data_IF_302119375499
#
_entry.id   IF_302119375499
#
_cell.length_a   1.000
_cell.length_b   1.000
_cell.length_c   1.000
_cell.angle_alpha   90.00
_cell.angle_beta   90.00
_cell.angle_gamma   90.00
#
_symmetry.space_group_name_H-M   'P 1'
#
loop_
_entity.id
_entity.type
_entity.pdbx_description
1 polymer ?
#
# COMPACT_ATOMS: atom_id res chain seq x y z
N UNK A 1 -16.38 -20.91 47.16
CA UNK A 1 -17.04 -21.20 45.48
C UNK A 1 -17.11 -20.26 44.64
N UNK A 2 -16.43 -19.08 45.13
CA UNK A 2 -16.82 -17.86 44.81
C UNK A 2 -15.67 -16.80 43.58
N UNK A 3 -14.36 -17.34 44.13
CA UNK A 3 -12.94 -17.32 43.61
C UNK A 3 -12.86 -17.63 42.10
N UNK A 4 -13.13 -18.83 41.60
CA UNK A 4 -13.07 -19.68 40.84
C UNK A 4 -13.85 -18.97 39.63
N UNK A 5 -15.07 -18.60 40.24
CA UNK A 5 -16.22 -18.16 38.75
C UNK A 5 -16.05 -16.42 38.67
N UNK A 6 -14.96 -15.71 39.24
CA UNK A 6 -14.56 -14.37 39.55
C UNK A 6 -13.67 -14.88 38.73
N UNK A 7 -12.67 -14.97 38.67
CA UNK A 7 -11.59 -15.66 37.31
C UNK A 7 -12.00 -15.81 35.98
N UNK A 8 -12.99 -16.65 35.89
CA UNK A 8 -13.57 -16.97 34.47
C UNK A 8 -14.32 -15.85 33.87
N UNK A 9 -14.70 -14.84 34.51
CA UNK A 9 -15.45 -14.04 34.47
C UNK A 9 -14.62 -13.18 34.05
N UNK A 10 -13.71 -12.44 34.64
CA UNK A 10 -12.47 -11.96 33.79
C UNK A 10 -11.66 -11.76 33.31
N UNK A 11 -11.44 -13.57 32.92
CA UNK A 11 -10.82 -13.92 31.94
C UNK A 11 -12.10 -13.94 30.45
N UNK A 12 -12.80 -13.99 30.52
CA UNK A 12 -13.88 -14.10 29.32
C UNK A 12 -13.87 -12.54 28.77
N UNK A 13 -13.85 -11.64 30.01
CA UNK A 13 -14.39 -10.32 29.45
C UNK A 13 -13.07 -9.39 28.74
N UNK A 14 -12.32 -10.11 29.46
CA UNK A 14 -10.59 -9.51 29.17
C UNK A 14 -10.40 -10.48 27.13
N UNK A 15 -10.55 -11.38 27.03
CA UNK A 15 -10.71 -11.61 25.67
C UNK A 15 -12.00 -11.18 25.08
N UNK A 16 -12.94 -11.32 25.30
CA UNK A 16 -14.11 -10.06 24.49
C UNK A 16 -13.61 -8.67 23.96
N UNK A 17 -13.02 -8.17 25.26
CA UNK A 17 -12.19 -6.80 25.13
C UNK A 17 -11.08 -6.55 23.76
N UNK A 18 -10.03 -7.90 23.96
CA UNK A 18 -9.33 -8.05 23.32
C UNK A 18 -9.74 -8.13 22.08
N UNK A 19 -10.48 -9.16 21.22
CA UNK A 19 -11.08 -9.19 20.26
C UNK A 19 -12.35 -7.94 19.28
N UNK A 20 -12.26 -6.97 20.50
CA UNK A 20 -13.17 -5.83 20.30
C UNK A 20 -12.31 -4.53 19.60
N UNK A 21 -10.97 -4.65 20.69
CA UNK A 21 -9.86 -3.78 19.85
C UNK A 21 -9.43 -4.55 18.95
N UNK A 22 -9.04 -5.58 18.33
CA UNK A 22 -8.32 -6.09 16.89
C UNK A 22 -9.51 -5.87 16.00
N UNK A 23 -10.86 -5.47 16.45
CA UNK A 23 -11.59 -5.53 15.29
C UNK A 23 -12.32 -3.53 15.20
N UNK A 24 -11.48 -3.03 16.10
CA UNK A 24 -11.84 -1.36 15.70
C UNK A 24 -10.62 -0.49 15.23
N UNK A 25 -9.85 -1.66 14.73
CA UNK A 25 -8.45 -1.17 14.10
C UNK A 25 -8.29 -2.03 12.11
N UNK A 26 -9.70 -2.52 11.72
CA UNK A 26 -9.58 -2.80 10.35
C UNK A 26 -10.08 -2.47 9.30
N UNK A 27 -10.29 -1.00 9.26
CA UNK A 27 -10.90 -0.48 7.80
C UNK A 27 -9.64 0.63 6.82
N UNK A 28 -9.30 0.02 6.25
CA UNK A 28 -8.60 0.44 5.38
C UNK A 28 -8.82 1.86 4.75
N UNK A 29 -9.06 2.72 5.54
CA UNK A 29 -10.02 4.43 5.10
C UNK A 29 -8.70 5.83 5.09
N UNK A 30 -8.62 6.12 4.09
CA UNK A 30 -8.02 7.34 4.43
C UNK A 30 -7.88 8.02 5.31
N UNK A 31 -7.19 8.71 6.15
CA UNK A 31 -7.57 9.52 8.19
C UNK A 31 -7.42 8.20 8.96
N UNK A 32 -7.33 7.04 8.74
CA UNK A 32 -7.36 5.88 9.51
C UNK A 32 -6.30 5.24 9.70
N UNK A 33 -6.19 3.70 9.02
CA UNK A 33 -5.21 3.25 8.67
C UNK A 33 -4.09 3.45 7.15
N UNK A 34 -4.65 4.48 6.63
CA UNK A 34 -4.37 5.03 5.16
C UNK A 34 -4.01 6.35 5.66
N UNK A 35 -2.82 7.00 5.06
CA UNK A 35 -2.71 8.57 5.25
C UNK A 35 -3.89 9.61 4.77
N UNK A 36 -4.06 10.35 4.60
CA UNK A 36 -4.44 11.61 3.30
C UNK A 36 -3.62 11.55 2.35
N UNK A 37 -4.25 11.29 1.12
CA UNK A 37 -3.48 11.40 -0.06
C UNK A 37 -2.13 10.44 -0.17
N UNK A 38 -2.27 9.26 -0.44
CA UNK A 38 -1.84 8.08 -0.02
C UNK A 38 -0.65 8.49 -0.93
N UNK A 39 0.88 7.79 -0.78
CA UNK A 39 1.90 7.32 -1.45
C UNK A 39 2.50 9.10 -2.23
N UNK A 40 2.30 9.31 -1.87
CA UNK A 40 2.39 11.05 -3.04
C UNK A 40 4.11 10.78 -3.05
N UNK A 41 4.81 10.46 -2.55
CA UNK A 41 6.21 9.93 -2.69
C UNK A 41 6.36 8.86 -3.78
N UNK A 42 5.71 8.14 -3.99
CA UNK A 42 5.68 7.39 -5.11
C UNK A 42 5.42 8.07 -6.44
N UNK A 43 4.06 8.85 -6.65
CA UNK A 43 4.58 9.69 -7.96
C UNK A 43 5.82 10.21 -8.83
N UNK A 44 6.55 10.35 -8.62
CA UNK A 44 7.89 10.90 -9.43
C UNK A 44 8.71 9.56 -9.24
N UNK A 45 8.91 8.45 -8.41
CA UNK A 45 9.00 7.49 -9.03
C UNK A 45 8.77 6.62 -9.77
N UNK A 46 7.37 6.54 -9.89
CA UNK A 46 6.49 6.04 -10.81
C UNK A 46 6.43 6.69 -12.29
N UNK A 47 6.31 7.86 -12.73
CA UNK A 47 7.21 8.41 -13.46
C UNK A 47 8.44 8.70 -13.92
N UNK A 48 9.08 8.41 -13.45
CA UNK A 48 10.79 8.38 -13.70
C UNK A 48 11.00 6.46 -14.51
N UNK A 49 10.10 5.32 -13.80
CA UNK A 49 10.25 4.35 -13.91
C UNK A 49 9.13 3.59 -15.36
N UNK A 50 8.39 4.30 -15.31
CA UNK A 50 6.78 3.81 -16.27
C UNK A 50 7.07 4.96 -17.47
N UNK A 51 7.79 6.32 -17.63
CA UNK A 51 7.67 7.15 -18.18
C UNK A 51 9.02 7.67 -19.19
N UNK A 52 10.15 7.54 -18.14
CA UNK A 52 11.18 7.80 -18.50
C UNK A 52 10.92 9.40 -17.65
N UNK A 53 9.93 9.86 -17.57
CA UNK A 53 9.91 11.15 -17.43
C UNK A 53 10.69 11.57 -15.68
N UNK A 54 11.30 12.74 -15.84
CA UNK A 54 12.13 13.09 -14.26
C UNK A 54 14.00 12.89 -14.47
N UNK A 55 13.98 12.42 -15.94
CA UNK A 55 15.43 12.15 -16.26
C UNK A 55 15.65 13.23 -17.21
N UNK A 56 16.45 13.97 -15.96
CA UNK A 56 17.26 15.03 -16.83
C UNK A 56 18.38 14.43 -16.83
N UNK A 57 19.74 14.81 -18.17
CA UNK A 57 20.70 14.11 -17.92
C UNK A 57 20.88 13.59 -16.42
N UNK A 58 21.57 12.29 -16.72
CA UNK A 58 21.80 11.49 -15.50
C UNK A 58 22.46 12.19 -14.76
N UNK A 59 22.33 12.28 -13.10
CA UNK A 59 23.08 13.31 -12.35
C UNK A 59 24.43 12.35 -12.50
N UNK A 60 25.76 13.24 -11.86
CA UNK A 60 27.07 12.84 -11.69
C UNK A 60 26.90 11.39 -10.30
N UNK A 61 26.12 11.48 -10.03
CA UNK A 61 25.20 10.53 -9.17
C UNK A 61 24.60 9.23 -9.03
N UNK A 62 24.64 7.60 -8.73
CA UNK A 62 24.37 7.06 -9.55
C UNK A 62 22.76 6.68 -8.97
N UNK A 63 21.80 6.56 -10.07
CA UNK A 63 20.12 6.60 -9.53
C UNK A 63 19.91 7.32 -8.57
N UNK A 64 18.80 8.22 -8.98
CA UNK A 64 17.91 8.76 -8.34
C UNK A 64 17.12 7.49 -7.48
N UNK A 65 18.08 6.59 -6.37
CA UNK A 65 17.53 6.21 -5.02
C UNK A 65 16.46 6.66 -3.76
N UNK A 66 17.00 7.79 -3.80
CA UNK A 66 15.86 8.54 -3.50
C UNK A 66 14.23 8.99 -3.29
N UNK A 67 14.16 9.28 -4.60
CA UNK A 67 12.98 8.93 -4.74
C UNK A 67 12.30 7.10 -4.27
N UNK A 68 12.85 5.78 -5.15
CA UNK A 68 12.71 4.93 -4.45
C UNK A 68 12.39 4.82 -3.02
N UNK A 69 13.48 5.13 -2.31
CA UNK A 69 13.64 5.23 -0.89
C UNK A 69 11.89 5.90 -0.51
N UNK A 70 12.20 7.05 -0.64
CA UNK A 70 11.20 7.45 -0.26
C UNK A 70 9.79 7.04 -0.34
N UNK A 71 9.44 6.56 -1.31
CA UNK A 71 8.25 5.60 -2.04
C UNK A 71 7.52 4.63 -0.98
N UNK A 72 8.79 3.93 -1.16
CA UNK A 72 9.31 2.24 -0.28
C UNK A 72 8.59 2.85 1.41
N UNK A 73 9.17 4.38 1.57
CA UNK A 73 9.19 4.45 3.17
C UNK A 73 7.21 5.00 3.70
N UNK A 74 7.15 4.89 2.57
CA UNK A 74 5.56 5.65 2.83
C UNK A 74 4.65 4.64 2.60
N UNK A 75 4.94 3.28 1.68
CA UNK A 75 4.23 2.33 1.37
C UNK A 75 4.32 1.54 2.70
N UNK A 76 5.50 1.15 3.19
CA UNK A 76 5.78 0.40 4.60
C UNK A 76 5.35 0.83 5.63
N UNK A 77 5.25 2.33 5.59
CA UNK A 77 4.43 2.58 6.83
C UNK A 77 2.88 2.76 6.79
N UNK A 78 2.52 2.20 6.13
CA UNK A 78 0.83 1.61 5.87
C UNK A 78 0.95 0.22 6.36
N UNK A 79 -0.08 -0.59 7.52
CA UNK A 79 0.03 -1.59 7.92
C UNK A 79 -0.13 -2.43 6.54
N UNK A 80 0.21 -4.07 6.64
CA UNK A 80 0.38 -4.89 5.76
C UNK A 80 -0.77 -4.97 5.26
N UNK A 81 -1.92 -5.38 5.79
CA UNK A 81 -3.41 -5.58 5.76
C UNK A 81 -4.04 -4.19 4.80
N UNK A 82 -3.50 -3.15 4.76
CA UNK A 82 -4.29 -1.98 4.01
C UNK A 82 -2.91 -1.26 2.78
N UNK A 83 -2.23 -2.39 2.31
CA UNK A 83 -1.19 -2.18 1.16
C UNK A 83 -1.51 -2.24 0.28
N UNK A 84 -2.44 -2.99 -0.69
CA UNK A 84 -3.20 -3.01 -1.37
C UNK A 84 -4.19 -2.03 -2.05
N UNK A 85 -5.16 -1.80 -0.58
CA UNK A 85 -5.69 -0.48 -0.67
C UNK A 85 -5.28 0.80 -1.02
N UNK A 86 -3.84 1.39 -0.21
CA UNK A 86 -3.10 2.30 -0.50
C UNK A 86 -3.34 2.09 -2.15
N UNK A 87 -2.56 1.43 -2.22
CA UNK A 87 -1.99 1.55 -4.01
C UNK A 87 -2.94 1.01 -4.75
N UNK A 88 -4.22 1.00 -4.39
CA UNK A 88 -5.78 1.48 -5.55
C UNK A 88 -5.87 2.91 -4.69
N UNK A 89 -6.43 3.30 -4.03
CA UNK A 89 -6.11 4.75 -3.74
C UNK A 89 -5.13 5.68 -4.63
N UNK A 90 -3.99 5.04 -4.65
CA UNK A 90 -2.92 6.12 -5.34
C UNK A 90 -3.55 6.15 -6.29
N UNK A 91 -4.00 4.97 -7.28
CA UNK A 91 -3.84 5.11 -8.81
C UNK A 91 -5.25 5.42 -8.89
N UNK A 92 -6.62 4.89 -8.81
CA UNK A 92 -7.99 5.45 -8.98
C UNK A 92 -8.35 6.19 -7.69
N UNK A 93 -7.72 6.70 -6.98
CA UNK A 93 -8.11 7.50 -5.72
C UNK A 93 -10.14 7.09 -5.29
N UNK A 94 -10.24 7.79 -3.91
CA UNK A 94 -11.07 7.64 -3.23
C UNK A 94 -11.94 8.63 -2.74
N UNK A 95 -13.42 8.20 -2.67
CA UNK A 95 -14.19 9.06 -2.17
C UNK A 95 -14.11 8.77 -0.37
N UNK A 96 -13.25 9.58 0.36
CA UNK A 96 -13.62 9.55 2.06
C UNK A 96 -14.84 9.25 2.31
N UNK A 97 -14.97 9.22 3.90
CA UNK A 97 -16.01 9.27 4.52
C UNK A 97 -16.64 10.43 4.90
N UNK A 98 -15.55 11.30 4.70
CA UNK A 98 -16.46 13.19 4.81
C UNK A 98 -16.61 13.21 3.31
N UNK A 99 -16.56 12.56 2.22
CA UNK A 99 -17.23 12.90 0.76
C UNK A 99 -16.29 13.11 0.44
N UNK A 100 -14.88 13.65 0.48
CA UNK A 100 -13.76 14.47 0.00
C UNK A 100 -12.96 12.82 -0.98
N UNK A 101 -12.65 13.92 -2.31
CA UNK A 101 -12.20 12.76 -3.06
C UNK A 101 -10.81 12.80 -3.02
N UNK A 102 -9.91 12.07 -2.62
CA UNK A 102 -8.31 11.83 -2.55
C UNK A 102 -7.53 10.50 -3.26
N UNK A 103 -6.18 10.95 -3.54
CA UNK A 103 -5.21 10.21 -4.09
C UNK A 103 -5.40 10.38 -5.82
N UNK A 104 -5.52 9.31 -6.83
CA UNK A 104 -6.14 9.48 -7.98
C UNK A 104 -4.60 10.58 -8.46
N UNK A 105 -3.11 9.88 -8.37
CA UNK A 105 -2.17 10.91 -8.50
C UNK A 105 -1.31 10.42 -9.85
N UNK A 106 -2.18 9.70 -10.44
CA UNK A 106 -2.05 9.29 -11.96
C UNK A 106 -2.62 9.64 -13.17
N UNK A 107 -1.65 10.36 -13.84
CA UNK A 107 -2.77 11.46 -15.05
C UNK A 107 -1.90 11.01 -16.48
N UNK A 108 -3.02 11.36 -17.64
CA UNK A 108 -2.12 11.33 -18.73
C UNK A 108 -1.10 12.30 -18.99
N UNK A 109 0.14 12.11 -19.35
CA UNK A 109 1.08 12.91 -19.89
C UNK A 109 1.45 12.79 -21.15
N UNK A 110 2.44 13.72 -21.86
CA UNK A 110 2.23 13.48 -23.40
C UNK A 110 3.64 12.56 -23.39
N UNK A 111 3.01 11.47 -24.26
CA UNK A 111 4.21 10.18 -24.72
C UNK A 111 3.93 9.15 -23.21
N UNK A 112 3.19 9.09 -22.30
CA UNK A 112 2.90 8.43 -21.38
C UNK A 112 1.66 8.07 -20.86
N UNK A 113 0.82 7.51 -20.94
CA UNK A 113 -0.82 7.47 -20.41
C UNK A 113 -1.16 6.73 -19.42
N UNK A 114 -1.59 7.27 -18.20
CA UNK A 114 -2.36 7.18 -17.30
C UNK A 114 -2.11 5.31 -17.21
N UNK A 115 -2.73 4.46 -17.88
CA UNK A 115 -2.35 3.14 -18.16
C UNK A 115 -1.26 2.40 -17.81
N UNK A 116 -0.05 3.03 -18.21
CA UNK A 116 1.37 2.43 -18.15
C UNK A 116 1.66 2.87 -17.17
N UNK A 117 1.60 4.22 -16.45
CA UNK A 117 1.44 4.50 -15.01
C UNK A 117 1.14 3.61 -13.76
N UNK A 118 -0.10 2.94 -14.13
CA UNK A 118 -0.73 2.07 -13.29
C UNK A 118 -0.29 0.70 -13.27
N UNK A 119 -0.16 0.79 -14.36
CA UNK A 119 0.42 -0.93 -14.90
C UNK A 119 2.00 -0.73 -13.65
N UNK A 120 2.80 -0.15 -13.78
CA UNK A 120 3.94 0.64 -12.89
C UNK A 120 3.82 0.49 -11.52
N UNK A 121 2.71 1.05 -10.85
CA UNK A 121 2.30 1.42 -10.02
C UNK A 121 1.35 0.07 -9.37
N UNK A 122 1.10 -0.80 -9.98
CA UNK A 122 0.51 -2.25 -9.27
C UNK A 122 1.64 -3.01 -8.68
N UNK A 123 2.88 -2.80 -9.72
CA UNK A 123 4.09 -3.60 -9.15
C UNK A 123 4.64 -2.88 -7.82
N UNK A 124 4.55 -1.78 -7.44
CA UNK A 124 5.45 -1.60 -6.57
C UNK A 124 5.42 -2.10 -5.42
N UNK A 125 4.82 -3.26 -4.97
CA UNK A 125 4.50 -4.04 -3.75
C UNK A 125 5.57 -5.25 -3.82
N UNK A 126 5.82 -5.66 -4.81
CA UNK A 126 6.85 -6.96 -5.81
C UNK A 126 8.13 -6.66 -4.74
N UNK A 127 8.81 -8.02 -4.56
CA UNK A 127 10.06 -8.19 -4.64
C UNK A 127 11.02 -7.22 -5.38
N UNK A 128 10.71 -6.87 -7.01
CA UNK A 128 11.51 -6.18 -7.58
C UNK A 128 11.68 -4.31 -7.19
N UNK A 129 10.68 -4.15 -6.48
CA UNK A 129 10.43 -3.44 -5.82
C UNK A 129 10.69 -2.82 -4.69
N UNK A 130 9.79 -2.74 -3.44
CA UNK A 130 9.56 -2.49 -2.29
C UNK A 130 9.71 -3.45 -1.49
N UNK A 131 9.01 -4.73 -2.12
CA UNK A 131 9.04 -6.32 -1.29
C UNK A 131 8.49 -6.07 -0.13
N UNK A 132 7.30 -5.36 -0.23
CA UNK A 132 6.66 -5.23 1.24
C UNK A 132 5.50 -6.39 1.54
N UNK A 133 5.56 -7.03 2.33
CA UNK A 133 4.27 -8.29 2.92
C UNK A 133 2.86 -7.43 2.69
N UNK A 134 1.52 -7.99 2.46
CA UNK A 134 0.42 -7.69 2.17
C UNK A 134 -0.56 -8.41 3.18
N UNK A 135 -1.62 -8.70 3.10
CA UNK A 135 -2.84 -9.35 3.95
C UNK A 135 -2.97 -11.03 2.67
N UNK A 136 -2.12 -10.53 2.12
CA UNK A 136 -2.41 -12.06 1.30
C UNK A 136 -0.53 -12.95 1.68
N UNK A 137 0.18 -12.38 2.91
CA UNK A 137 0.79 -13.12 3.49
C UNK A 137 2.70 -13.07 2.57
N UNK A 138 2.25 -12.10 1.60
CA UNK A 138 3.22 -12.48 0.62
C UNK A 138 3.83 -10.31 0.11
N UNK A 139 4.95 -10.94 -0.70
CA UNK A 139 4.81 -9.41 -1.80
C UNK A 139 3.68 -8.89 -2.85
N UNK A 140 2.40 -9.64 -2.97
CA UNK A 140 1.38 -9.21 -3.76
C UNK A 140 0.21 -8.51 -3.70
N UNK A 141 -0.49 -8.00 -4.72
CA UNK A 141 -1.95 -7.90 -4.53
C UNK A 141 -2.79 -8.56 -5.79
N UNK A 142 -3.35 -9.39 -5.47
CA UNK A 142 -3.77 -10.13 -6.66
C UNK A 142 -4.81 -9.29 -7.85
N UNK A 143 -5.51 -8.26 -7.27
CA UNK A 143 -6.68 -7.67 -7.79
C UNK A 143 -5.93 -6.51 -8.16
N UNK A 144 -4.80 -6.10 -8.19
CA UNK A 144 -3.97 -5.13 -9.00
C UNK A 144 -3.36 -5.54 -9.85
N UNK A 145 -2.75 -6.67 -9.77
CA UNK A 145 -1.12 -7.25 -11.05
C UNK A 145 -2.32 -8.28 -12.19
N UNK A 146 -3.50 -8.04 -11.77
CA UNK A 146 -4.47 -9.38 -12.54
C UNK A 146 -4.18 -10.64 -12.77
N UNK A 147 -3.84 -11.00 -11.68
CA UNK A 147 -4.52 -12.69 -11.48
C UNK A 147 -3.30 -13.92 -11.70
N UNK A 148 -2.32 -13.18 -12.57
CA UNK A 148 -0.72 -14.50 -12.95
C UNK A 148 0.48 -13.66 -12.08
N UNK A 149 0.11 -15.19 -11.07
CA UNK A 149 1.71 -15.25 -10.43
C UNK A 149 2.26 -15.82 -11.12
N UNK A 150 3.49 -15.48 -11.75
CA UNK A 150 4.62 -16.29 -12.27
C UNK A 150 5.39 -17.16 -11.51
N UNK A 151 4.59 -18.16 -11.64
CA UNK A 151 4.90 -19.48 -10.97
C UNK A 151 6.34 -19.66 -11.02
N UNK A 152 6.68 -19.85 -9.59
CA UNK A 152 8.03 -20.14 -9.23
C UNK A 152 8.55 -21.51 -9.28
N UNK A 153 9.14 -21.87 -10.60
CA UNK A 153 9.93 -23.37 -10.94
C UNK A 153 11.15 -23.17 -9.94
N UNK A 154 11.02 -24.07 -9.00
CA UNK A 154 11.90 -24.59 -8.18
C UNK A 154 12.84 -25.41 -9.24
N UNK A 155 13.95 -25.21 -9.71
CA UNK A 155 14.74 -26.43 -10.42
C UNK A 155 16.16 -26.31 -9.59
#
# INVERSE_FOLDING_TARGET
MTHKNLLLLAAVLLSVLAAAAASAATSCQPGMAIPHNPLRSCRPYVLQRACGLGGGPPPPHPYDWTSKALCCQELAAIPSYCRCGALLYFMDGVVTSSGVFEGRLLEDLPGCPRERQRGFAAMLITPEECNLGTIHGGPYCPSLTGGEMPSTEHK
#
